data_IF_318088718290
#
_entry.id   IF_318088718290
#
_cell.length_a   1.000
_cell.length_b   1.000
_cell.length_c   1.000
_cell.angle_alpha   90.00
_cell.angle_beta   90.00
_cell.angle_gamma   90.00
#
_symmetry.space_group_name_H-M   'P 1'
#
loop_
_entity.id
_entity.type
_entity.pdbx_description
1 polymer ?
#
# COMPACT_ATOMS: atom_id res chain seq x y z
N UNK A 1 -6.00 -11.73 11.74
CA UNK A 1 -7.13 -12.73 11.27
C UNK A 1 -8.55 -11.96 11.34
N UNK A 2 -8.82 -11.80 12.38
CA UNK A 2 -10.57 -10.80 12.25
C UNK A 2 -10.59 -10.37 11.36
N UNK A 3 -9.66 -9.32 11.03
CA UNK A 3 -9.59 -7.62 10.93
C UNK A 3 -9.94 -8.37 9.13
N UNK A 4 -8.94 -8.95 8.76
CA UNK A 4 -9.20 -9.78 6.83
C UNK A 4 -10.60 -10.35 6.67
N UNK A 5 -10.99 -11.49 7.74
CA UNK A 5 -12.03 -12.01 7.63
C UNK A 5 -13.23 -11.11 7.63
N UNK A 6 -13.31 -9.86 8.59
CA UNK A 6 -14.24 -9.15 8.29
C UNK A 6 -14.50 -8.34 6.86
N UNK A 7 -13.30 -8.13 6.66
CA UNK A 7 -13.17 -7.28 5.09
C UNK A 7 -13.51 -8.07 3.88
N UNK A 8 -12.96 -9.18 3.58
CA UNK A 8 -13.52 -10.48 3.01
C UNK A 8 -14.65 -10.51 2.74
N UNK A 9 -15.77 -10.26 4.19
CA UNK A 9 -17.68 -10.54 4.21
C UNK A 9 -18.22 -9.52 3.85
N UNK A 10 -18.21 -8.17 4.07
CA UNK A 10 -18.52 -7.17 4.04
C UNK A 10 -18.60 -6.08 3.46
N UNK A 11 -19.11 -6.10 2.41
CA UNK A 11 -18.88 -5.67 0.94
C UNK A 11 -19.39 -4.51 1.49
N UNK A 12 -20.38 -4.24 2.12
CA UNK A 12 -20.71 -2.78 2.66
C UNK A 12 -19.90 -2.09 3.00
N UNK A 13 -18.75 -2.27 3.91
CA UNK A 13 -16.95 -1.51 4.19
C UNK A 13 -16.52 -1.12 2.76
N UNK A 14 -16.89 -1.75 1.86
CA UNK A 14 -16.01 -1.37 0.60
C UNK A 14 -16.70 -0.62 -0.34
N UNK A 15 -18.29 -0.36 0.11
CA UNK A 15 -19.12 0.32 -0.99
C UNK A 15 -19.25 2.01 -0.45
N UNK A 16 -18.76 1.92 0.70
CA UNK A 16 -19.02 3.20 1.78
C UNK A 16 -17.56 3.42 2.05
N UNK A 17 -16.97 4.38 0.87
CA UNK A 17 -15.91 4.75 1.20
C UNK A 17 -15.39 5.61 1.61
N UNK A 18 -14.28 5.48 1.86
CA UNK A 18 -13.16 6.45 1.54
C UNK A 18 -13.02 6.90 -0.14
N UNK A 19 -13.23 7.85 0.41
CA UNK A 19 -13.15 8.65 -1.48
C UNK A 19 -11.81 8.43 -2.16
N UNK A 20 -12.34 7.56 -3.22
CA UNK A 20 -10.90 7.25 -3.92
C UNK A 20 -10.65 8.15 -4.98
N UNK A 21 -9.38 8.97 -5.15
CA UNK A 21 -9.13 9.45 -5.86
C UNK A 21 -9.05 8.82 -7.31
N UNK A 22 -10.15 9.21 -7.94
CA UNK A 22 -10.53 8.79 -9.49
C UNK A 22 -9.06 8.79 -10.23
N UNK A 23 -8.18 9.16 -9.78
CA UNK A 23 -6.90 8.96 -10.25
C UNK A 23 -5.65 7.96 -9.82
N UNK A 24 -6.27 7.12 -9.01
CA UNK A 24 -5.44 6.34 -8.52
C UNK A 24 -6.28 5.12 -7.98
N UNK A 25 -6.34 3.99 -9.20
CA UNK A 25 -7.21 2.87 -8.68
C UNK A 25 -6.61 1.41 -8.34
N UNK A 26 -7.71 0.68 -7.49
CA UNK A 26 -7.30 -0.36 -7.10
C UNK A 26 -7.79 -1.12 -8.32
N UNK A 27 -6.96 -2.52 -9.09
CA UNK A 27 -7.84 -3.38 -9.93
C UNK A 27 -7.36 -4.49 -9.53
N UNK A 28 -8.00 -5.83 -9.96
CA UNK A 28 -7.56 -6.87 -9.80
C UNK A 28 -6.23 -7.11 -10.53
N UNK A 29 -5.04 -8.04 -10.49
CA UNK A 29 -4.09 -7.76 -10.99
C UNK A 29 -4.48 -8.45 -12.20
N UNK A 30 -5.22 -9.47 -12.90
CA UNK A 30 -5.90 -10.19 -14.04
C UNK A 30 -6.12 -9.06 -14.98
N UNK A 31 -6.27 -8.00 -14.58
CA UNK A 31 -7.21 -7.27 -15.24
C UNK A 31 -6.51 -5.97 -15.17
N UNK A 32 -5.19 -5.61 -14.80
CA UNK A 32 -4.78 -4.06 -14.56
C UNK A 32 -4.41 -4.42 -16.47
N UNK A 33 -3.87 -4.70 -17.02
CA UNK A 33 -3.64 -4.52 -18.49
C UNK A 33 -4.70 -3.84 -19.23
N UNK A 34 -5.99 -3.62 -18.94
CA UNK A 34 -7.23 -3.54 -19.32
C UNK A 34 -7.69 -2.17 -19.00
N UNK A 35 -6.41 -0.84 -18.62
CA UNK A 35 -6.61 0.04 -18.42
C UNK A 35 -5.77 1.01 -19.19
N UNK A 36 -6.32 1.44 -20.22
CA UNK A 36 -5.71 2.25 -21.03
C UNK A 36 -5.77 3.83 -20.33
N UNK A 37 -4.21 4.03 -20.43
CA UNK A 37 -3.91 5.51 -19.74
C UNK A 37 -3.27 5.44 -18.60
N UNK A 38 -3.68 4.04 -17.75
CA UNK A 38 -3.35 3.81 -16.41
C UNK A 38 -1.39 3.42 -16.59
N UNK A 39 -0.99 3.27 -15.42
CA UNK A 39 0.24 2.71 -14.92
C UNK A 39 0.33 1.87 -13.65
N UNK A 40 1.05 1.39 -13.62
CA UNK A 40 1.50 0.82 -12.06
C UNK A 40 2.08 1.53 -11.70
N UNK A 41 1.75 2.16 -10.14
CA UNK A 41 2.93 2.87 -9.38
C UNK A 41 3.81 2.24 -8.70
N UNK A 42 5.16 2.80 -9.64
CA UNK A 42 5.99 1.98 -8.84
C UNK A 42 6.07 2.57 -7.12
N UNK A 43 6.85 1.24 -6.51
CA UNK A 43 7.26 1.29 -5.43
C UNK A 43 8.25 1.28 -4.63
N UNK A 44 9.19 0.67 -5.23
CA UNK A 44 10.07 0.77 -5.21
C UNK A 44 11.13 0.04 -5.88
N UNK A 45 12.74 -0.37 -5.68
CA UNK A 45 13.48 -1.24 -6.12
C UNK A 45 14.50 -2.19 -5.39
N UNK A 46 14.68 -2.89 -5.63
CA UNK A 46 15.72 -4.13 -5.11
C UNK A 46 17.31 -3.58 -5.79
N UNK A 47 18.52 -3.86 -5.34
CA UNK A 47 19.46 -2.93 -5.72
C UNK A 47 19.62 -4.00 -7.25
N UNK A 48 19.38 -4.58 -6.99
CA UNK A 48 19.68 -5.26 -8.24
C UNK A 48 19.31 -5.19 -9.70
N UNK A 49 18.47 -3.73 -9.17
CA UNK A 49 17.28 -2.88 -10.39
C UNK A 49 16.00 -3.72 -10.57
N UNK A 50 15.59 -4.75 -9.99
CA UNK A 50 14.37 -5.24 -9.91
C UNK A 50 13.17 -4.67 -9.75
N UNK A 51 12.56 -3.86 -10.01
CA UNK A 51 11.41 -3.24 -9.78
C UNK A 51 10.44 -3.50 -9.46
N UNK A 52 9.65 -2.70 -8.22
CA UNK A 52 8.86 -3.48 -6.95
C UNK A 52 7.40 -2.56 -7.55
N UNK A 53 6.36 -3.04 -7.75
CA UNK A 53 5.07 -2.22 -7.63
C UNK A 53 3.90 -2.28 -6.34
N UNK A 54 3.18 -1.90 -6.15
CA UNK A 54 2.17 -1.63 -5.52
C UNK A 54 0.79 -2.64 -4.99
N UNK A 55 1.10 -3.34 -4.23
CA UNK A 55 -0.02 -4.53 -4.43
C UNK A 55 -0.79 -4.37 -3.37
N UNK A 56 -2.61 -4.68 -3.24
CA UNK A 56 -3.30 -5.24 -1.98
C UNK A 56 -3.67 -6.10 -1.70
N UNK A 57 -3.68 -6.69 -0.84
CA UNK A 57 -4.28 -8.60 0.24
C UNK A 57 -5.43 -7.98 0.44
N UNK A 58 -6.56 -8.90 0.10
CA UNK A 58 -7.42 -9.10 0.49
C UNK A 58 -8.77 -7.65 0.35
N UNK A 59 -8.70 -6.78 -0.39
CA UNK A 59 -8.66 -5.24 -0.71
C UNK A 59 -8.58 -4.28 0.55
N UNK A 60 -7.61 -4.61 1.42
CA UNK A 60 -7.41 -4.00 2.90
C UNK A 60 -6.00 -3.73 3.08
N UNK A 61 -5.45 -4.57 2.76
CA UNK A 61 -3.66 -4.45 3.16
C UNK A 61 -2.87 -4.13 2.24
N UNK A 62 -1.93 -2.79 2.05
CA UNK A 62 -1.30 -2.55 0.75
C UNK A 62 0.19 -3.22 1.29
N UNK A 63 0.98 -3.36 0.13
CA UNK A 63 2.14 -4.05 0.25
C UNK A 63 3.10 -4.03 -0.89
N UNK A 64 3.87 -4.57 -1.09
CA UNK A 64 5.60 -5.03 -2.32
C UNK A 64 4.55 -5.76 -3.06
N UNK A 65 4.63 -5.62 -5.08
CA UNK A 65 4.24 -6.42 -5.44
C UNK A 65 5.57 -6.82 -5.99
N UNK A 66 6.40 -8.28 -5.56
CA UNK A 66 7.40 -8.61 -5.99
C UNK A 66 7.38 -9.60 -6.75
N UNK A 67 8.52 -10.37 -7.78
CA UNK A 67 8.41 -11.94 -7.74
C UNK A 67 6.78 -12.78 -7.92
N UNK A 68 5.95 -11.85 -8.91
CA UNK A 68 4.83 -12.24 -9.55
C UNK A 68 3.44 -12.50 -7.99
N UNK A 69 4.14 -11.66 -6.72
CA UNK A 69 3.48 -12.51 -5.65
C UNK A 69 2.96 -11.15 -4.87
N UNK A 70 2.00 -10.80 -3.95
CA UNK A 70 2.30 -9.68 -3.23
C UNK A 70 2.72 -10.10 -2.08
N UNK A 71 3.47 -9.37 -1.13
CA UNK A 71 4.06 -9.57 -0.05
C UNK A 71 3.43 -8.93 0.46
N UNK A 72 2.63 -8.83 1.80
CA UNK A 72 2.00 -8.15 2.93
C UNK A 72 2.42 -8.42 4.07
N UNK A 73 2.18 -7.31 4.96
CA UNK A 73 2.81 -7.41 6.46
C UNK A 73 1.13 -7.61 7.15
N UNK A 74 1.26 -8.83 8.12
CA UNK A 74 0.20 -8.95 8.97
C UNK A 74 0.35 -9.84 10.38
N UNK A 75 0.17 -9.49 11.77
CA UNK A 75 0.42 -10.20 12.46
C UNK A 75 2.11 -10.21 13.08
N UNK A 76 2.76 -9.23 12.67
CA UNK A 76 4.09 -9.80 13.08
C UNK A 76 4.63 -10.32 12.08
N UNK A 77 4.32 -10.61 11.01
CA UNK A 77 5.03 -11.36 9.87
C UNK A 77 4.98 -11.13 8.17
N UNK A 78 5.72 -11.24 7.87
CA UNK A 78 5.59 -11.20 6.01
C UNK A 78 5.16 -12.26 5.32
N UNK A 79 3.63 -12.10 4.32
CA UNK A 79 2.86 -12.87 3.89
C UNK A 79 2.91 -13.25 2.45
N UNK A 80 3.10 -14.09 1.91
CA UNK A 80 2.74 -13.94 0.22
C UNK A 80 1.66 -14.55 0.19
N UNK A 81 0.81 -13.74 -1.29
CA UNK A 81 -0.09 -14.05 -1.89
C UNK A 81 0.12 -14.22 -3.06
N UNK A 82 0.10 -15.80 -3.80
CA UNK A 82 0.40 -15.39 -5.28
C UNK A 82 -0.35 -15.17 -6.26
N UNK A 83 -1.84 -15.50 -5.98
CA UNK A 83 -2.83 -14.44 -6.69
C UNK A 83 -4.09 -14.11 -6.02
N UNK A 84 -5.10 -13.55 -6.73
CA UNK A 84 -5.97 -12.89 -6.41
C UNK A 84 -5.83 -11.53 -5.61
N UNK A 85 -4.90 -10.74 -5.89
CA UNK A 85 -4.29 -9.11 -4.99
C UNK A 85 -4.58 -8.30 -6.32
N UNK A 86 -4.92 -6.71 -5.94
CA UNK A 86 -4.99 -6.04 -6.36
C UNK A 86 -3.47 -5.23 -6.42
N UNK A 87 -3.62 -4.57 -7.76
CA UNK A 87 -2.35 -3.75 -8.11
C UNK A 87 -2.94 -1.89 -8.15
N UNK A 88 -1.82 -1.55 -8.09
CA UNK A 88 -2.76 0.08 -8.05
C UNK A 88 -1.85 0.84 -9.05
N UNK A 89 -3.03 1.40 -9.73
CA UNK A 89 -2.41 2.05 -11.16
C UNK A 89 -3.36 3.81 -11.07
N UNK A 90 -2.24 4.55 -11.76
CA UNK A 90 -2.79 5.98 -11.70
C UNK A 90 -1.98 6.14 -13.62
N UNK A 91 -3.66 6.97 -13.52
CA UNK A 91 -2.98 8.08 -14.98
C UNK A 91 -2.33 9.33 -14.46
N UNK A 92 -2.15 9.52 -13.52
CA UNK A 92 -1.21 11.10 -13.20
C UNK A 92 0.05 11.01 -12.43
N UNK A 93 0.65 11.72 -11.77
CA UNK A 93 1.97 12.18 -10.95
C UNK A 93 2.03 11.86 -9.87
N UNK A 94 2.95 11.35 -9.17
CA UNK A 94 3.05 10.93 -8.21
C UNK A 94 4.37 11.06 -7.51
N UNK A 95 4.63 11.67 -6.52
CA UNK A 95 5.65 11.79 -5.25
C UNK A 95 5.84 11.18 -4.10
N UNK A 96 6.84 10.91 -3.76
CA UNK A 96 7.32 10.45 -2.57
C UNK A 96 7.86 11.16 -1.21
N UNK A 97 6.96 11.65 -0.17
CA UNK A 97 6.98 13.05 0.76
C UNK A 97 7.91 12.16 1.92
N UNK A 98 8.75 12.51 2.20
CA UNK A 98 9.27 12.35 3.34
C UNK A 98 8.52 12.59 5.13
N UNK A 99 8.45 11.56 5.15
CA UNK A 99 7.31 11.42 6.53
C UNK A 99 7.85 12.80 7.89
N UNK A 100 8.95 12.69 7.87
CA UNK A 100 9.38 13.78 9.14
C UNK A 100 9.22 15.22 8.72
N UNK A 101 9.06 15.25 7.37
CA UNK A 101 8.94 16.63 6.90
C UNK A 101 7.35 17.00 6.46
N UNK A 102 6.47 15.82 7.03
CA UNK A 102 4.87 16.30 6.26
C UNK A 102 4.03 16.19 7.41
N UNK A 103 3.00 16.95 7.82
CA UNK A 103 2.27 17.16 8.97
C UNK A 103 1.01 15.57 8.51
N UNK A 104 0.75 15.14 9.81
CA UNK A 104 -0.15 14.41 9.81
C UNK A 104 -1.50 14.49 9.08
N UNK A 105 -1.76 15.81 9.35
CA UNK A 105 -3.48 16.61 8.59
C UNK A 105 -2.69 16.59 6.76
N UNK A 106 -1.58 16.46 6.88
CA UNK A 106 -1.92 16.68 4.96
C UNK A 106 -1.29 15.38 4.86
N UNK A 107 -1.13 14.23 5.22
CA UNK A 107 -1.39 12.89 5.08
C UNK A 107 -2.99 12.23 4.64
N UNK A 108 -3.41 12.76 6.03
CA UNK A 108 -5.01 12.35 5.94
C UNK A 108 -5.75 13.29 4.55
N UNK A 109 -5.45 14.56 4.54
CA UNK A 109 -6.00 15.23 3.38
C UNK A 109 -5.93 14.88 2.18
N UNK A 110 -4.38 14.23 1.99
CA UNK A 110 -4.37 14.37 0.28
C UNK A 110 -3.59 12.95 -0.08
N UNK A 111 -2.69 11.84 0.78
CA UNK A 111 -2.28 10.59 0.95
C UNK A 111 -2.88 10.01 0.37
N UNK A 112 -1.96 8.76 -0.69
CA UNK A 112 -3.07 7.73 -1.15
C UNK A 112 -3.56 6.61 -0.24
N UNK A 113 -4.60 6.61 -0.28
CA UNK A 113 -5.39 5.87 0.46
C UNK A 113 -4.67 4.30 -0.12
N UNK A 114 -3.99 3.25 0.74
CA UNK A 114 -4.10 1.81 0.64
C UNK A 114 -5.34 1.36 0.74
N UNK A 115 -5.59 1.22 1.94
CA UNK A 115 -6.74 0.00 2.50
C UNK A 115 -7.38 0.86 4.12
N UNK A 116 -7.56 -0.54 4.55
CA UNK A 116 -7.93 -0.40 6.05
C UNK A 116 -7.94 -1.56 7.12
N UNK A 117 -7.75 -0.83 8.01
CA UNK A 117 -7.43 -1.88 9.13
C UNK A 117 -8.81 -1.74 10.39
N UNK A 118 -8.67 -2.49 11.01
CA UNK A 118 -9.54 -2.67 12.81
C UNK A 118 -11.25 -2.33 11.97
N UNK A 119 -11.37 -3.22 10.88
CA UNK A 119 -12.93 -3.15 10.76
C UNK A 119 -13.20 -1.49 9.97
N UNK A 120 -12.23 -1.16 9.30
CA UNK A 120 -12.34 0.41 8.75
C UNK A 120 -12.34 1.12 9.64
N UNK A 121 -12.00 1.31 10.87
CA UNK A 121 -11.33 2.39 11.95
C UNK A 121 -10.17 2.77 12.07
N UNK A 122 -9.00 2.33 11.19
CA UNK A 122 -7.62 2.61 10.89
C UNK A 122 -7.58 2.61 9.13
N UNK A 123 -7.46 4.01 8.85
CA UNK A 123 -7.09 4.10 7.60
C UNK A 123 -5.64 3.95 7.10
N UNK A 124 -5.33 3.03 6.25
CA UNK A 124 -3.95 3.07 5.99
C UNK A 124 -3.37 3.29 4.37
N UNK A 125 -2.22 4.12 4.73
CA UNK A 125 -1.56 4.68 3.54
C UNK A 125 -0.53 3.78 2.99
N UNK A 126 0.07 4.13 2.03
CA UNK A 126 1.04 3.54 1.58
C UNK A 126 2.75 4.00 1.55
N UNK A 127 3.05 3.40 2.42
CA UNK A 127 4.74 3.77 2.72
C UNK A 127 5.53 3.03 2.34
N UNK A 128 7.01 4.17 2.22
CA UNK A 128 8.45 2.64 1.93
C UNK A 128 9.72 3.72 2.28
N UNK A 129 10.25 2.38 2.45
CA UNK A 129 11.58 3.00 3.36
C UNK A 129 12.88 1.86 2.87
N UNK A 130 13.82 2.40 2.68
CA UNK A 130 15.16 2.09 2.65
C UNK A 130 15.64 1.70 3.07
N UNK A 131 15.85 -0.07 3.31
CA UNK A 131 16.06 -1.38 3.44
C UNK A 131 17.40 -1.79 3.23
N UNK A 132 18.42 -2.80 3.21
CA UNK A 132 19.77 -3.22 2.74
C UNK A 132 19.64 -3.35 1.39
N UNK A 133 18.35 -3.99 1.11
CA UNK A 133 18.62 -4.82 -0.21
C UNK A 133 17.67 -3.33 -1.29
N UNK A 134 17.51 -2.63 -1.10
CA UNK A 134 16.43 -1.40 -2.04
C UNK A 134 14.91 -0.79 -0.95
N UNK A 135 14.34 -0.45 -1.68
CA UNK A 135 13.14 0.64 -1.13
C UNK A 135 12.20 -0.65 -1.21
N UNK A 136 11.51 -0.79 -0.44
CA UNK A 136 10.21 -1.47 0.22
C UNK A 136 9.27 -1.14 0.33
N UNK A 137 7.75 -1.41 0.10
CA UNK A 137 6.74 -0.60 0.26
C UNK A 137 6.00 -1.73 1.33
N UNK A 138 5.14 -0.86 2.41
CA UNK A 138 4.24 -1.28 2.89
C UNK A 138 3.32 -0.45 3.79
N UNK A 139 2.79 -0.49 4.71
CA UNK A 139 1.18 0.47 4.60
C UNK A 139 2.30 0.54 6.00
N UNK A 140 0.84 2.34 6.24
CA UNK A 140 0.93 3.22 7.45
C UNK A 140 -0.16 3.05 7.56
N UNK A 141 0.12 3.17 8.71
CA UNK A 141 -1.06 2.97 10.03
C UNK A 141 -1.57 4.64 10.06
N UNK A 142 -2.56 5.55 9.97
CA UNK A 142 -2.67 6.59 10.16
C UNK A 142 -2.67 6.28 12.31
N UNK A 143 -3.79 5.44 12.64
CA UNK A 143 -3.74 5.34 13.76
C UNK A 143 -2.45 4.99 14.80
N UNK A 144 -2.06 3.86 14.49
CA UNK A 144 -0.66 3.63 15.05
C UNK A 144 0.13 4.90 14.68
N UNK A 145 0.35 5.23 14.12
CA UNK A 145 1.45 6.34 13.01
C UNK A 145 2.95 5.58 12.86
N UNK A 146 2.73 4.55 12.31
CA UNK A 146 4.00 3.81 12.12
C UNK A 146 4.15 3.42 10.34
N UNK A 147 4.95 2.64 10.07
CA UNK A 147 5.11 2.35 8.89
C UNK A 147 5.51 0.68 9.11
N UNK A 148 4.91 -0.10 8.05
CA UNK A 148 4.79 -1.06 8.71
C UNK A 148 5.27 -2.21 7.36
N UNK A 149 6.26 -2.50 7.36
CA UNK A 149 7.50 -3.35 6.05
C UNK A 149 7.47 -4.85 5.67
N UNK A 150 6.91 -5.36 4.93
CA UNK A 150 7.08 -6.87 4.62
C UNK A 150 8.73 -6.82 4.37
N UNK A 151 9.25 -7.47 5.56
CA UNK A 151 10.57 -7.53 4.71
C UNK A 151 11.45 -8.73 6.04
N UNK A 152 12.20 -9.92 5.21
CA UNK A 152 12.89 -10.59 5.84
C UNK A 152 11.44 -11.95 6.89
N UNK A 153 10.87 -11.77 6.25
CA UNK A 153 9.94 -12.96 6.95
C UNK A 153 9.13 -12.16 8.05
N UNK A 154 9.23 -11.10 8.50
CA UNK A 154 8.62 -10.04 9.36
C UNK A 154 8.19 -9.12 9.02
N UNK A 155 6.95 -8.73 9.65
CA UNK A 155 6.50 -7.11 9.72
C UNK A 155 7.54 -6.22 10.92
N UNK A 156 7.82 -5.44 9.88
CA UNK A 156 8.76 -4.66 10.44
C UNK A 156 8.26 -3.32 10.26
N UNK A 157 8.46 -2.58 11.92
CA UNK A 157 7.62 -1.45 11.78
C UNK A 157 8.85 -0.03 12.46
N UNK A 158 8.29 1.40 11.54
CA UNK A 158 9.17 2.16 11.67
C UNK A 158 8.02 3.96 12.34
N UNK A 159 8.89 4.25 13.17
CA UNK A 159 8.34 5.38 13.78
C UNK A 159 8.99 7.05 12.42
N UNK A 160 10.11 6.98 11.79
CA UNK A 160 10.55 7.40 11.29
C UNK A 160 11.41 7.20 9.92
N UNK A 161 11.92 7.73 9.08
CA UNK A 161 12.63 7.65 8.14
C UNK A 161 12.18 6.62 6.99
N UNK A 162 11.05 7.09 6.79
CA UNK A 162 10.35 6.21 5.33
C UNK A 162 9.48 7.66 4.57
N UNK A 163 9.06 7.09 3.66
CA UNK A 163 8.24 8.17 2.68
C UNK A 163 6.96 7.64 2.73
N UNK A 164 5.83 8.19 2.23
CA UNK A 164 4.57 8.52 2.13
C UNK A 164 4.38 9.10 0.52
N UNK A 165 3.36 7.99 0.16
CA UNK A 165 2.55 8.41 -1.44
C UNK A 165 1.74 9.52 -1.58
N UNK A 166 2.05 10.36 -2.26
CA UNK A 166 1.38 11.40 -2.64
C UNK A 166 1.19 12.00 -4.31
N UNK A 167 0.07 12.39 -4.76
CA UNK A 167 -0.33 12.58 -5.69
C UNK A 167 0.85 13.59 -6.13
N UNK A 168 1.29 13.86 -7.23
CA UNK A 168 2.17 15.10 -7.78
C UNK A 168 1.18 16.32 -7.35
N UNK A 169 1.42 17.87 -7.29
CA UNK A 169 1.27 19.08 -7.31
C UNK A 169 0.97 19.52 -8.46
#
# INVERSE_FOLDING_TARGET
MKSESAAETDSSVFLNPIPQNAHFIWVPVDSDQSRPGYKRVVGGAHDDGTTMYICRAFGVTPGKLYDNSCHYSYAGQENVLPSKYEVLLTDVGYEWRSFDEVKRSEIKRGAVVGGSDSNGKDTLYICRKKMSDGRHTGKYSYKNNLCYIPWGNQERFYEKGFQILFPSE
#
